data_IF_461408582193
#
_entry.id   IF_461408582193
#
_cell.length_a   1.000
_cell.length_b   1.000
_cell.length_c   1.000
_cell.angle_alpha   90.00
_cell.angle_beta   90.00
_cell.angle_gamma   90.00
#
_symmetry.space_group_name_H-M   'P 1'
#
loop_
_entity.id
_entity.type
_entity.pdbx_description
1 polymer ?
#
# COMPACT_ATOMS: atom_id res chain seq x y z
N UNK A 1 7.33 25.12 -10.96
CA UNK A 1 6.36 24.19 -12.00
C UNK A 1 5.60 23.54 -11.41
N UNK A 2 4.70 24.22 -11.16
CA UNK A 2 3.21 23.51 -10.93
C UNK A 2 2.59 22.65 -11.79
N UNK A 3 2.60 21.13 -10.83
CA UNK A 3 2.03 19.57 -11.78
C UNK A 3 0.77 19.69 -10.88
N UNK A 4 -0.19 19.28 -12.61
CA UNK A 4 -1.83 19.43 -12.21
C UNK A 4 -2.17 18.60 -10.95
N UNK A 5 -2.93 18.71 -10.31
CA UNK A 5 -3.95 18.24 -9.28
C UNK A 5 -4.26 16.46 -9.46
N UNK A 6 -4.54 16.07 -10.80
CA UNK A 6 -5.28 14.88 -11.29
C UNK A 6 -4.49 14.35 -11.73
N UNK A 7 -3.89 12.74 -11.25
CA UNK A 7 -3.27 11.15 -12.00
C UNK A 7 -2.52 11.65 -10.64
N UNK A 8 -2.14 10.88 -9.26
CA UNK A 8 -0.93 10.08 -9.43
C UNK A 8 -1.59 8.79 -9.87
N UNK A 9 -0.34 9.13 -11.18
CA UNK A 9 -0.78 7.39 -11.69
C UNK A 9 -0.70 6.28 -10.90
N UNK A 10 -0.66 5.00 -10.57
CA UNK A 10 -0.01 3.74 -9.84
C UNK A 10 0.95 3.32 -10.00
N UNK A 11 1.47 4.19 -11.09
CA UNK A 11 3.04 4.06 -10.91
C UNK A 11 4.35 5.30 -10.03
N UNK A 12 3.47 6.02 -8.75
CA UNK A 12 4.28 6.83 -7.81
C UNK A 12 4.64 6.08 -7.35
N UNK A 13 4.18 4.87 -6.87
CA UNK A 13 4.71 4.07 -5.63
C UNK A 13 4.32 2.63 -6.05
N UNK A 14 5.23 1.52 -6.25
CA UNK A 14 5.16 0.32 -6.52
C UNK A 14 5.96 -0.17 -4.83
N UNK A 15 5.60 -1.88 -4.87
CA UNK A 15 6.29 -2.80 -3.92
C UNK A 15 6.66 -3.25 -5.01
N UNK A 16 8.40 -3.60 -4.61
CA UNK A 16 9.10 -3.98 -5.76
C UNK A 16 10.24 -4.93 -4.76
N UNK A 17 10.51 -6.27 -5.07
CA UNK A 17 11.06 -7.26 -4.89
C UNK A 17 12.84 -6.39 -4.71
N UNK A 18 13.18 -6.95 -2.96
CA UNK A 18 14.09 -6.34 -2.96
C UNK A 18 15.62 -7.40 -3.82
N UNK A 19 15.82 -8.28 -4.45
CA UNK A 19 16.53 -9.04 -5.09
C UNK A 19 16.56 -9.03 -6.49
N UNK A 20 15.58 -9.06 -6.93
CA UNK A 20 14.94 -8.76 -8.39
C UNK A 20 14.82 -7.72 -9.16
N UNK A 21 14.49 -6.59 -8.15
CA UNK A 21 13.80 -5.19 -8.67
C UNK A 21 12.62 -5.37 -8.96
N UNK A 22 12.13 -6.60 -9.73
CA UNK A 22 10.91 -6.13 -10.20
C UNK A 22 9.23 -5.95 -9.43
N UNK A 23 8.48 -5.92 -10.07
CA UNK A 23 7.04 -5.36 -9.76
C UNK A 23 6.68 -6.53 -8.34
N UNK A 24 6.00 -6.37 -7.24
CA UNK A 24 5.88 -7.48 -6.61
C UNK A 24 4.29 -8.37 -7.72
N UNK A 25 4.18 -9.44 -7.69
CA UNK A 25 3.03 -9.67 -8.53
C UNK A 25 1.53 -9.83 -7.68
N UNK A 26 0.77 -9.19 -8.76
CA UNK A 26 -0.57 -9.29 -8.15
C UNK A 26 -1.35 -10.32 -7.13
N UNK A 27 -1.02 -11.49 -7.23
CA UNK A 27 -0.87 -12.52 -6.56
C UNK A 27 -0.85 -12.00 -4.81
N UNK A 28 0.37 -11.65 -4.74
CA UNK A 28 1.01 -11.28 -3.43
C UNK A 28 0.45 -10.05 -2.86
N UNK A 29 0.29 -8.77 -3.53
CA UNK A 29 -0.59 -7.40 -3.57
C UNK A 29 -2.11 -7.90 -2.93
N UNK A 30 -2.90 -9.13 -3.39
CA UNK A 30 -4.22 -9.55 -3.34
C UNK A 30 -3.75 -10.24 -1.91
N UNK A 31 -2.75 -11.03 -1.87
CA UNK A 31 -2.84 -12.25 -0.43
C UNK A 31 -2.38 -11.37 0.14
N UNK A 32 -1.46 -10.40 0.67
CA UNK A 32 -1.51 -9.52 1.44
C UNK A 32 -2.38 -8.57 2.43
N UNK A 33 -3.39 -8.29 1.01
CA UNK A 33 -4.47 -7.25 1.21
C UNK A 33 -5.90 -8.44 1.93
N UNK A 34 -5.84 -9.21 1.54
CA UNK A 34 -7.15 -10.15 1.72
C UNK A 34 -6.68 -10.41 3.53
N UNK A 35 -5.54 -10.80 3.84
CA UNK A 35 -4.73 -11.00 5.09
C UNK A 35 -5.32 -10.32 5.88
N UNK A 36 -4.47 -8.54 5.45
CA UNK A 36 -4.83 -7.61 6.23
C UNK A 36 -6.19 -7.53 6.64
N UNK A 37 -7.06 -7.32 5.65
CA UNK A 37 -8.57 -7.21 6.36
C UNK A 37 -9.00 -7.98 7.32
N UNK A 38 -8.81 -9.55 6.58
CA UNK A 38 -9.97 -10.41 7.57
C UNK A 38 -8.74 -10.55 8.62
N UNK A 39 -7.39 -10.04 9.47
CA UNK A 39 -6.65 -9.35 10.23
C UNK A 39 -7.45 -8.43 11.35
N UNK A 40 -8.35 -7.88 10.73
CA UNK A 40 -8.55 -6.24 11.00
C UNK A 40 -9.99 -6.56 11.35
N UNK A 41 -11.30 -6.85 10.97
CA UNK A 41 -12.35 -7.01 10.44
C UNK A 41 -13.01 -8.25 9.92
N UNK A 42 -12.42 -8.97 10.10
CA UNK A 42 -12.64 -10.62 10.40
C UNK A 42 -13.70 -11.52 8.65
N UNK A 43 -13.21 -10.48 7.68
CA UNK A 43 -13.57 -10.77 6.48
C UNK A 43 -12.51 -10.11 5.22
N UNK A 44 -12.48 -10.45 3.87
CA UNK A 44 -11.96 -9.84 3.39
C UNK A 44 -12.45 -8.61 2.07
N UNK A 45 -11.56 -7.84 2.14
CA UNK A 45 -11.77 -6.16 1.39
C UNK A 45 -12.13 -7.13 -0.15
N UNK A 46 -13.31 -7.29 -0.57
CA UNK A 46 -13.69 -7.17 -2.35
C UNK A 46 -13.62 -6.03 -2.83
N UNK A 47 -13.47 -5.76 -4.02
CA UNK A 47 -13.87 -4.60 -4.45
C UNK A 47 -15.18 -4.03 -4.63
N UNK A 48 -16.01 -4.82 -4.28
CA UNK A 48 -17.78 -4.41 -4.72
C UNK A 48 -17.64 -4.06 -2.58
N UNK A 49 -16.70 -4.32 -1.67
CA UNK A 49 -17.43 -3.93 -0.15
C UNK A 49 -16.55 -2.94 0.66
N UNK A 50 -15.79 -2.16 -0.41
CA UNK A 50 -15.59 -0.87 0.79
C UNK A 50 -16.50 -0.49 1.04
N UNK A 51 -16.92 -0.86 2.58
CA UNK A 51 -17.98 -0.24 3.37
C UNK A 51 -17.37 0.92 4.83
N UNK A 52 -17.85 1.43 4.97
CA UNK A 52 -17.63 2.16 6.54
C UNK A 52 -16.85 1.57 7.29
N UNK A 53 -17.25 0.34 7.60
CA UNK A 53 -16.28 -0.30 8.51
C UNK A 53 -14.58 -0.63 7.93
N UNK A 54 -14.89 -1.40 6.97
CA UNK A 54 -13.57 -0.83 6.03
C UNK A 54 -12.65 0.40 6.29
N UNK A 55 -13.52 1.38 5.60
CA UNK A 55 -12.63 2.73 5.98
C UNK A 55 -12.54 3.04 7.32
N UNK A 56 -12.90 3.01 8.33
CA UNK A 56 -12.76 3.50 9.89
C UNK A 56 -11.24 2.84 10.22
N UNK A 57 -10.99 1.58 9.32
CA UNK A 57 -9.68 0.58 9.78
C UNK A 57 -9.26 0.51 8.85
N UNK A 58 -9.14 1.59 7.55
CA UNK A 58 -7.99 1.68 6.12
C UNK A 58 -6.65 1.39 6.83
N UNK A 59 -6.12 2.62 7.78
CA UNK A 59 -4.83 2.94 8.04
C UNK A 59 -3.76 1.98 9.16
N UNK A 60 -4.95 0.81 9.87
CA UNK A 60 -3.98 -0.48 10.68
C UNK A 60 -4.14 -1.59 9.03
N UNK A 61 -5.33 -1.45 8.82
CA UNK A 61 -5.21 -2.60 7.03
C UNK A 61 -3.81 -2.13 6.35
N UNK A 62 -3.95 -1.14 5.69
CA UNK A 62 -2.67 -0.50 5.37
C UNK A 62 -0.95 -1.04 6.17
N UNK A 63 -1.46 -0.52 7.17
CA UNK A 63 -0.11 -1.06 8.28
C UNK A 63 0.19 -2.45 7.93
N UNK A 64 -0.64 -3.65 8.39
CA UNK A 64 -0.63 -4.90 8.29
C UNK A 64 0.04 -5.76 6.45
N UNK A 65 -1.16 -5.47 5.52
CA UNK A 65 -0.25 -5.17 4.42
C UNK A 65 0.91 -4.75 4.14
N UNK A 66 1.19 -3.93 4.63
CA UNK A 66 2.92 -3.39 4.37
C UNK A 66 4.00 -4.30 4.99
N UNK A 67 3.30 -4.52 6.36
CA UNK A 67 3.86 -5.62 7.01
C UNK A 67 4.05 -7.17 6.12
N UNK A 68 3.17 -7.26 5.68
CA UNK A 68 3.15 -8.86 5.02
C UNK A 68 3.73 -8.63 4.00
N UNK A 69 4.10 -7.77 3.08
CA UNK A 69 4.59 -7.40 1.57
C UNK A 69 6.20 -7.61 2.12
N UNK A 70 6.74 -6.74 3.38
CA UNK A 70 8.05 -6.86 3.90
C UNK A 70 8.30 -7.91 4.09
N UNK A 71 7.89 -8.72 4.77
CA UNK A 71 8.10 -10.16 5.23
C UNK A 71 8.60 -10.89 4.40
N UNK A 72 7.80 -10.88 2.85
CA UNK A 72 8.08 -11.36 1.95
C UNK A 72 9.05 -11.34 0.76
N UNK A 73 9.59 -9.91 1.58
CA UNK A 73 10.99 -9.64 0.54
C UNK A 73 10.56 -7.85 -0.34
N UNK A 74 9.57 -7.55 -0.09
CA UNK A 74 9.16 -6.38 -1.02
C UNK A 74 9.59 -5.28 -0.44
N UNK A 75 9.86 -4.03 -0.90
CA UNK A 75 10.10 -2.87 -0.48
C UNK A 75 9.63 -2.04 -1.36
N UNK A 76 8.67 -0.75 -0.07
CA UNK A 76 7.81 0.07 -0.82
C UNK A 76 8.20 1.08 -1.23
N UNK A 77 8.63 1.48 -2.63
CA UNK A 77 9.95 2.43 -3.84
C UNK A 77 8.46 3.63 -4.24
N UNK A 78 8.84 5.11 -3.75
CA UNK A 78 7.93 6.05 -4.52
C UNK A 78 9.20 6.66 -5.41
N UNK A 79 8.74 7.48 -6.67
CA UNK A 79 9.63 8.17 -7.18
C UNK A 79 9.68 9.61 -6.95
N UNK A 80 8.83 9.93 -6.31
CA UNK A 80 8.76 11.41 -5.57
C UNK A 80 8.06 11.69 -4.33
N UNK A 81 9.33 10.88 -3.21
CA UNK A 81 8.63 10.61 -1.83
C UNK A 81 7.92 12.09 -1.45
N UNK A 82 8.96 13.11 -1.48
CA UNK A 82 7.77 14.25 -0.80
C UNK A 82 6.69 14.46 -1.03
N UNK A 83 6.10 14.72 -2.11
CA UNK A 83 5.04 14.95 -3.04
C UNK A 83 4.03 14.02 -3.02
N UNK A 84 4.56 12.66 -2.82
CA UNK A 84 3.55 11.53 -2.13
C UNK A 84 3.14 11.65 -0.80
N UNK A 85 3.88 11.80 -0.30
CA UNK A 85 3.70 12.24 1.52
C UNK A 85 2.85 13.06 1.37
N UNK A 86 2.91 14.79 1.14
CA UNK A 86 2.17 15.16 1.30
C UNK A 86 0.32 15.56 0.90
N UNK A 87 0.37 14.08 0.01
CA UNK A 87 -1.00 14.20 -0.71
C UNK A 87 -1.77 12.92 -0.15
N UNK A 88 -0.76 11.83 0.08
CA UNK A 88 -1.36 10.99 0.42
C UNK A 88 -0.69 10.32 2.01
N UNK A 89 -0.39 11.30 2.96
CA UNK A 89 -0.41 11.31 4.35
C UNK A 89 -0.38 9.48 5.02
N UNK A 90 -1.86 9.29 4.92
CA UNK A 90 -2.18 7.95 5.72
C UNK A 90 -1.33 7.18 5.69
N UNK A 91 -1.13 6.90 3.91
CA UNK A 91 -0.63 5.76 3.44
C UNK A 91 1.08 5.94 3.17
N UNK A 92 1.81 6.93 3.13
CA UNK A 92 3.10 7.28 3.53
C UNK A 92 3.22 6.82 5.01
N UNK A 93 2.52 7.32 6.05
CA UNK A 93 3.03 7.30 7.53
C UNK A 93 2.88 5.42 7.39
N UNK A 94 1.89 4.46 6.61
CA UNK A 94 1.82 3.56 7.15
C UNK A 94 3.06 2.94 6.60
N UNK A 95 3.64 3.09 4.99
CA UNK A 95 4.78 2.72 4.51
C UNK A 95 6.09 3.02 4.35
N UNK A 96 6.53 4.10 4.82
CA UNK A 96 7.59 4.54 5.38
C UNK A 96 8.87 4.25 5.78
N UNK A 97 8.43 2.97 6.63
CA UNK A 97 9.28 2.46 7.52
C UNK A 97 9.80 0.94 6.55
N UNK A 98 9.10 0.64 5.39
CA UNK A 98 9.42 -0.15 4.45
C UNK A 98 10.41 -0.08 3.14
N UNK A 99 10.65 1.20 2.60
CA UNK A 99 11.30 1.97 1.82
C UNK A 99 12.86 1.25 1.91
N UNK A 100 13.39 0.75 2.92
CA UNK A 100 14.86 -0.11 2.93
C UNK A 100 14.96 -1.59 3.23
#
# INVERSE_FOLDING_TARGET
MFVPLYSIPDDDAKWIDKTTGEDAPVEMLEKCSKYASFSIIGRNSFSDRIDTEYINHIGKIRQIKGQCLYENGFVFKVKMFSTYCSRLKDVCDAYNKYRK
#
